data_IF_403791599458
#
_entry.id   IF_403791599458
#
_cell.length_a   1.000
_cell.length_b   1.000
_cell.length_c   1.000
_cell.angle_alpha   90.00
_cell.angle_beta   90.00
_cell.angle_gamma   90.00
#
_symmetry.space_group_name_H-M   'P 1'
#
loop_
_entity.id
_entity.type
_entity.pdbx_description
1 polymer ?
#
# COMPACT_ATOMS: atom_id res chain seq x y z
N UNK A 1 -39.63 42.28 -28.09
CA UNK A 1 -37.79 42.97 -27.36
C UNK A 1 -37.99 42.56 -25.36
N UNK A 2 -37.56 40.78 -25.41
CA UNK A 2 -36.51 40.78 -25.32
C UNK A 2 -35.61 41.85 -24.78
N UNK A 3 -35.16 41.50 -22.95
CA UNK A 3 -34.22 40.92 -22.39
C UNK A 3 -34.38 40.25 -21.32
N UNK A 4 -34.51 39.64 -21.39
CA UNK A 4 -34.52 38.44 -20.03
C UNK A 4 -33.01 38.12 -19.68
N UNK A 5 -32.64 38.87 -17.96
CA UNK A 5 -31.14 39.30 -17.63
C UNK A 5 -31.01 38.00 -17.30
N UNK A 6 -30.38 36.78 -17.77
CA UNK A 6 -30.07 35.10 -17.31
C UNK A 6 -28.79 35.64 -15.95
N UNK A 7 -28.17 35.81 -15.06
CA UNK A 7 -27.60 35.74 -13.86
C UNK A 7 -27.19 34.44 -14.24
N UNK A 8 -25.57 34.14 -14.91
CA UNK A 8 -25.08 33.30 -14.98
C UNK A 8 -24.21 32.50 -13.49
N UNK A 9 -25.40 31.83 -13.12
CA UNK A 9 -24.25 31.44 -11.20
C UNK A 9 -23.53 30.40 -12.46
N UNK A 10 -22.42 30.66 -12.14
CA UNK A 10 -20.67 29.32 -12.22
C UNK A 10 -20.53 28.37 -11.14
N UNK A 11 -21.46 27.25 -11.48
CA UNK A 11 -20.86 25.91 -10.51
C UNK A 11 -19.64 25.69 -10.64
N UNK A 12 -18.59 26.08 -10.37
CA UNK A 12 -17.31 25.15 -10.02
C UNK A 12 -18.06 23.72 -9.29
N UNK A 13 -18.14 23.25 -9.73
CA UNK A 13 -17.87 21.65 -9.75
C UNK A 13 -16.76 21.28 -9.40
N UNK A 14 -15.73 21.32 -8.42
CA UNK A 14 -14.55 20.68 -8.56
C UNK A 14 -14.81 19.13 -8.29
N UNK A 15 -14.15 18.59 -10.13
CA UNK A 15 -14.31 17.19 -9.70
C UNK A 15 -13.29 16.63 -8.83
N UNK A 16 -13.48 16.43 -7.61
CA UNK A 16 -12.41 15.38 -6.89
C UNK A 16 -12.49 14.08 -7.67
N UNK A 17 -11.29 13.64 -8.22
CA UNK A 17 -11.08 12.69 -9.30
C UNK A 17 -10.48 12.04 -8.15
N UNK A 18 -11.20 10.98 -7.13
CA UNK A 18 -11.41 10.08 -6.29
C UNK A 18 -10.19 9.21 -7.12
N UNK A 19 -8.92 9.31 -7.44
CA UNK A 19 -8.05 7.88 -7.85
C UNK A 19 -8.07 6.79 -6.91
N UNK A 20 -9.12 6.29 -7.21
CA UNK A 20 -9.14 4.74 -6.44
C UNK A 20 -8.00 3.81 -6.63
N UNK A 21 -7.59 3.52 -5.75
CA UNK A 21 -6.09 2.52 -5.69
C UNK A 21 -6.20 1.46 -6.36
N UNK A 22 -5.66 0.71 -7.15
CA UNK A 22 -5.93 -0.38 -7.63
C UNK A 22 -5.39 -1.69 -6.42
N UNK A 23 -6.11 -1.54 -5.24
CA UNK A 23 -6.25 -2.71 -4.38
C UNK A 23 -6.91 -3.65 -4.63
N UNK A 24 -5.90 -5.18 -4.75
CA UNK A 24 -6.99 -6.46 -4.79
C UNK A 24 -8.17 -6.79 -3.65
N UNK A 25 -9.26 -7.22 -4.05
CA UNK A 25 -10.52 -7.31 -3.77
C UNK A 25 -9.96 -8.48 -2.55
N UNK A 26 -10.90 -8.03 -1.61
CA UNK A 26 -10.73 -9.12 -0.35
C UNK A 26 -9.94 -8.83 0.70
N UNK A 27 -8.34 -7.88 0.40
CA UNK A 27 -7.39 -7.26 1.29
C UNK A 27 -8.21 -6.58 2.53
N UNK A 28 -7.65 -6.99 3.39
CA UNK A 28 -8.85 -6.91 4.95
C UNK A 28 -8.41 -5.07 4.74
N UNK A 29 -9.75 -4.89 5.63
CA UNK A 29 -9.64 -3.26 5.48
C UNK A 29 -8.43 -2.27 6.09
N UNK A 30 -8.04 -3.01 7.20
CA UNK A 30 -6.73 -2.22 7.84
C UNK A 30 -5.59 -2.39 7.12
N UNK A 31 -5.14 -2.77 6.13
CA UNK A 31 -4.19 -3.22 5.31
C UNK A 31 -4.02 -2.53 4.38
N UNK A 32 -5.77 -2.35 3.63
CA UNK A 32 -5.92 -1.74 2.57
C UNK A 32 -6.06 0.56 2.93
N UNK A 33 -6.35 0.26 3.98
CA UNK A 33 -5.65 1.74 4.78
C UNK A 33 -3.99 2.18 5.12
N UNK A 34 -3.65 1.22 5.47
CA UNK A 34 -2.24 0.76 5.52
C UNK A 34 -1.39 1.14 3.69
N UNK A 35 -2.20 0.43 2.92
CA UNK A 35 -1.62 0.74 1.43
C UNK A 35 -1.94 2.16 1.09
N UNK A 36 -2.76 3.07 1.60
CA UNK A 36 -3.18 4.15 1.45
C UNK A 36 -1.87 4.91 1.66
N UNK A 37 -1.84 5.01 2.61
CA UNK A 37 -0.91 5.68 3.94
C UNK A 37 0.36 5.56 2.97
N UNK A 38 0.88 4.45 2.96
CA UNK A 38 2.11 3.99 2.36
C UNK A 38 2.22 4.54 0.96
N UNK A 39 1.26 4.30 0.23
CA UNK A 39 1.36 4.89 -1.73
C UNK A 39 1.48 6.51 -1.37
N UNK A 40 0.90 7.31 -0.25
CA UNK A 40 1.25 8.62 -0.19
C UNK A 40 2.56 9.16 0.43
N UNK A 41 2.92 8.03 0.94
CA UNK A 41 4.47 8.32 1.93
C UNK A 41 5.49 7.68 1.06
N UNK A 42 5.21 6.97 -0.09
CA UNK A 42 6.37 5.92 -0.83
C UNK A 42 7.33 6.66 -1.81
N UNK A 43 8.43 6.98 -1.69
CA UNK A 43 9.26 7.89 -2.50
C UNK A 43 9.41 7.06 -4.30
N UNK A 44 9.61 5.69 -3.91
CA UNK A 44 9.63 4.82 -5.54
C UNK A 44 8.32 5.17 -5.92
N UNK A 45 8.44 4.82 -7.61
CA UNK A 45 7.17 4.49 -8.47
C UNK A 45 7.04 2.92 -8.64
N UNK A 46 7.80 1.95 -8.09
CA UNK A 46 7.85 0.91 -8.12
C UNK A 46 7.42 0.10 -6.63
N UNK A 47 6.77 0.27 -5.78
CA UNK A 47 6.71 0.32 -4.67
C UNK A 47 5.55 -0.69 -4.84
N UNK A 48 5.50 -1.80 -4.20
CA UNK A 48 4.44 -2.69 -4.07
C UNK A 48 3.98 -3.59 -2.56
N UNK A 49 3.33 -4.01 -2.32
CA UNK A 49 2.40 -4.88 -1.53
C UNK A 49 2.31 -6.24 -1.55
N UNK A 50 2.99 -6.87 -1.35
CA UNK A 50 2.70 -8.57 -1.87
C UNK A 50 2.35 -9.58 -0.59
N UNK A 51 1.42 -10.62 -0.68
CA UNK A 51 0.89 -11.95 -0.06
C UNK A 51 1.77 -12.55 0.34
N UNK A 52 1.84 -13.03 1.65
CA UNK A 52 2.29 -14.18 1.71
C UNK A 52 1.69 -15.40 2.68
N UNK A 53 1.74 -16.43 2.88
CA UNK A 53 1.40 -17.83 3.38
C UNK A 53 3.03 -17.63 4.46
N UNK A 54 3.01 -17.58 5.87
CA UNK A 54 4.23 -17.13 6.85
C UNK A 54 3.58 -17.86 8.01
N UNK A 55 4.41 -18.78 8.62
CA UNK A 55 4.57 -19.13 9.92
C UNK A 55 3.22 -19.57 10.04
N UNK A 56 2.31 -20.32 8.69
CA UNK A 56 0.02 -20.61 8.71
C UNK A 56 -0.35 -18.91 9.34
N UNK A 57 0.72 -18.26 8.83
CA UNK A 57 -0.69 -16.62 8.61
C UNK A 57 -0.65 -16.44 7.37
N UNK A 58 -1.96 -15.44 6.99
CA UNK A 58 -1.47 -14.84 5.95
C UNK A 58 -0.74 -13.03 6.21
N UNK A 59 0.28 -13.06 6.00
CA UNK A 59 1.35 -11.77 6.18
C UNK A 59 1.63 -10.84 5.20
N UNK A 60 1.49 -9.39 4.70
CA UNK A 60 1.55 -8.45 3.71
C UNK A 60 2.71 -7.70 4.00
N UNK A 61 3.82 -8.03 2.90
CA UNK A 61 5.10 -7.07 2.71
C UNK A 61 5.02 -5.93 2.05
N UNK A 62 5.06 -4.84 2.69
CA UNK A 62 5.79 -3.51 2.23
C UNK A 62 6.32 -3.27 1.83
N UNK A 63 7.19 -2.75 0.10
CA UNK A 63 8.34 -3.24 -0.46
C UNK A 63 8.34 -1.60 -0.49
N UNK A 64 9.71 -0.78 -0.55
CA UNK A 64 9.05 0.68 -0.85
C UNK A 64 10.15 1.13 -2.33
N UNK A 65 10.47 -0.28 -2.78
CA UNK A 65 10.72 0.12 -4.16
C UNK A 65 12.36 0.61 -4.09
N UNK A 66 12.99 0.66 -5.69
CA UNK A 66 14.35 0.25 -5.65
C UNK A 66 14.70 2.09 -5.38
N UNK A 67 14.51 3.17 -4.95
CA UNK A 67 14.82 4.37 -4.98
C UNK A 67 15.63 4.75 -3.82
N UNK A 68 15.22 4.08 -2.82
CA UNK A 68 15.55 4.01 -1.57
C UNK A 68 16.82 4.03 -0.71
N UNK A 69 17.57 4.30 0.18
CA UNK A 69 18.89 3.87 0.56
C UNK A 69 18.87 2.56 1.78
N UNK A 70 18.18 2.70 2.63
CA UNK A 70 17.85 1.42 3.56
C UNK A 70 17.09 0.05 2.48
N UNK A 71 15.93 0.47 1.67
CA UNK A 71 14.87 -0.51 1.17
C UNK A 71 14.54 -1.21 1.96
N UNK A 72 14.40 -1.01 3.63
CA UNK A 72 13.66 -2.12 4.53
C UNK A 72 12.27 -1.92 3.98
N UNK A 73 11.92 -3.37 4.04
CA UNK A 73 9.97 -3.64 3.76
C UNK A 73 9.63 -4.49 5.30
N UNK A 74 8.78 -3.42 5.50
CA UNK A 74 7.71 -4.14 6.70
C UNK A 74 7.06 -4.79 6.10
N UNK A 75 6.59 -6.11 7.62
CA UNK A 75 5.80 -7.10 7.58
C UNK A 75 4.56 -6.84 8.43
N UNK A 76 3.71 -7.21 7.93
CA UNK A 76 2.28 -7.14 9.08
C UNK A 76 1.49 -8.30 8.57
N UNK A 77 0.58 -9.04 9.85
CA UNK A 77 -0.51 -9.82 9.61
C UNK A 77 -1.90 -9.15 9.12
N UNK A 78 -2.62 -9.97 8.96
CA UNK A 78 -4.20 -9.82 8.43
C UNK A 78 -4.73 -8.90 9.58
N UNK A 79 -4.59 -8.63 10.59
CA UNK A 79 -5.25 -7.81 12.06
C UNK A 79 -4.05 -6.93 12.01
N UNK A 80 -3.22 -6.48 11.14
CA UNK A 80 -2.56 -5.17 10.97
C UNK A 80 -1.19 -4.89 12.13
N UNK A 81 -1.63 -6.18 12.82
CA UNK A 81 0.22 -6.14 13.87
C UNK A 81 1.06 -5.94 13.16
N UNK A 82 2.67 -5.40 13.31
CA UNK A 82 3.67 -4.80 13.29
C UNK A 82 4.60 -6.40 13.47
N UNK A 83 5.05 -7.49 12.66
CA UNK A 83 5.85 -8.51 12.72
C UNK A 83 7.45 -8.04 12.82
N UNK A 84 7.51 -7.02 12.02
CA UNK A 84 8.81 -6.66 12.06
C UNK A 84 9.07 -5.91 10.11
N UNK A 85 10.22 -5.93 10.20
CA UNK A 85 11.08 -5.71 8.97
C UNK A 85 11.92 -6.41 8.20
N UNK A 86 12.15 -6.63 6.74
CA UNK A 86 12.99 -7.46 6.18
C UNK A 86 14.03 -5.97 5.30
N UNK A 87 15.07 -6.61 5.35
CA UNK A 87 16.45 -5.98 4.49
C UNK A 87 16.73 -4.54 5.51
N UNK A 88 16.90 -3.69 5.21
CA UNK A 88 17.77 -2.27 5.98
C UNK A 88 18.83 -2.46 5.69
N UNK A 89 19.87 -1.68 6.24
CA UNK A 89 21.62 -1.74 6.34
C UNK A 89 21.80 -2.68 7.51
N UNK A 90 21.10 -3.56 8.20
CA UNK A 90 21.29 -4.42 9.17
C UNK A 90 21.16 -5.74 8.28
N UNK A 91 20.11 -6.17 7.18
CA UNK A 91 20.47 -6.92 6.12
C UNK A 91 19.32 -7.89 7.12
N UNK A 92 18.01 -7.61 7.55
CA UNK A 92 17.27 -8.48 8.75
C UNK A 92 16.72 -9.61 7.51
N UNK A 93 16.90 -10.79 8.03
CA UNK A 93 16.32 -12.11 7.16
C UNK A 93 15.31 -12.42 7.53
N UNK A 94 14.56 -12.20 8.91
CA UNK A 94 13.87 -12.99 10.12
C UNK A 94 12.69 -12.31 10.28
N UNK A 95 11.60 -12.83 10.72
CA UNK A 95 10.60 -12.54 11.17
C UNK A 95 10.02 -13.21 12.50
N UNK A 96 10.00 -12.74 13.69
CA UNK A 96 9.47 -14.13 14.61
C UNK A 96 10.40 -14.97 15.10
N UNK A 97 11.81 -14.63 14.65
CA UNK A 97 12.99 -15.83 15.13
C UNK A 97 12.94 -16.73 13.51
N UNK A 98 11.79 -16.59 12.92
CA UNK A 98 12.33 -17.25 11.75
C UNK A 98 12.71 -17.05 10.04
N UNK A 99 13.36 -17.53 9.34
CA UNK A 99 14.01 -16.83 8.24
C UNK A 99 12.83 -17.13 7.67
N UNK A 100 12.17 -16.02 7.09
CA UNK A 100 11.46 -15.57 5.58
C UNK A 100 11.32 -15.92 4.73
N UNK A 101 12.83 -16.57 3.83
CA UNK A 101 12.84 -17.49 2.73
C UNK A 101 11.98 -18.39 2.90
N UNK A 102 11.48 -18.90 3.80
CA UNK A 102 10.50 -19.94 4.00
C UNK A 102 8.75 -19.76 3.61
N UNK A 103 8.38 -18.25 3.82
CA UNK A 103 7.52 -17.83 3.59
C UNK A 103 7.11 -18.29 1.66
N UNK A 104 5.58 -18.33 2.09
CA UNK A 104 5.59 -18.58 0.22
C UNK A 104 4.59 -17.75 -0.17
N UNK A 105 5.21 -16.83 -1.55
CA UNK A 105 4.04 -16.16 -2.31
C UNK A 105 3.10 -16.75 -2.52
N UNK A 106 2.02 -15.46 -2.48
CA UNK A 106 0.59 -15.72 -3.09
C UNK A 106 0.70 -14.74 -4.10
N UNK A 107 0.46 -13.25 -3.75
CA UNK A 107 0.08 -12.59 -4.91
C UNK A 107 0.50 -11.11 -4.68
N UNK A 108 0.63 -10.20 -5.80
CA UNK A 108 0.90 -8.77 -5.36
C UNK A 108 -0.52 -8.32 -5.03
N UNK A 109 -0.41 -7.78 -4.07
CA UNK A 109 -2.33 -7.07 -3.96
C UNK A 109 -2.23 -5.08 -4.14
N UNK A 110 -1.39 -4.57 -4.28
CA UNK A 110 -1.59 -3.20 -4.67
C UNK A 110 0.15 -3.38 -5.32
N UNK A 111 0.36 -2.42 -6.32
CA UNK A 111 1.50 -1.68 -6.75
C UNK A 111 1.38 -0.16 -7.44
N UNK A 112 2.47 0.78 -7.26
CA UNK A 112 2.12 2.15 -7.46
C UNK A 112 2.41 2.24 -8.89
#
# INVERSE_FOLDING_TARGET
MKNISFILAIFFTAFVCCNKLDIEKGTPRCVEKKIKEFNENSSCGDAKVDEYSFQNKTVYVFEPGTCGADMTADVIDSDCNGLGSLGGFVGNTKINGEEFSKATFIKTIWKK
#
